data_IF_199306438653
#
_entry.id   IF_199306438653
#
_cell.length_a   1.000
_cell.length_b   1.000
_cell.length_c   1.000
_cell.angle_alpha   90.00
_cell.angle_beta   90.00
_cell.angle_gamma   90.00
#
_symmetry.space_group_name_H-M   'P 1'
#
loop_
_entity.id
_entity.type
_entity.pdbx_description
1 polymer ?
#
# COMPACT_ATOMS: atom_id res chain seq x y z
N UNK A 1 19.88 53.80 -4.64
CA UNK A 1 20.58 52.43 -4.56
C UNK A 1 19.41 51.27 -4.52
N UNK A 2 18.09 51.90 -5.21
CA UNK A 2 16.85 51.10 -5.41
C UNK A 2 16.77 49.83 -6.40
N UNK A 3 17.36 49.73 -7.38
CA UNK A 3 17.05 49.44 -8.94
C UNK A 3 17.91 47.65 -7.88
N UNK A 4 18.42 47.63 -7.22
CA UNK A 4 19.37 46.24 -6.90
C UNK A 4 18.56 45.58 -6.03
N UNK A 5 18.09 45.90 -5.54
CA UNK A 5 17.28 45.66 -5.11
C UNK A 5 15.97 44.64 -5.15
N UNK A 6 15.33 45.60 -6.22
CA UNK A 6 14.05 45.33 -6.96
C UNK A 6 14.65 44.33 -7.90
N UNK A 7 15.82 44.10 -8.57
CA UNK A 7 16.04 43.08 -9.55
C UNK A 7 16.37 41.37 -8.81
N UNK A 8 16.96 42.01 -7.72
CA UNK A 8 17.06 40.57 -6.75
C UNK A 8 15.91 40.09 -6.60
N UNK A 9 14.82 40.76 -5.81
CA UNK A 9 13.73 40.24 -5.01
C UNK A 9 12.70 40.18 -6.35
N UNK A 10 12.60 40.38 -7.61
CA UNK A 10 12.45 40.20 -9.00
C UNK A 10 12.43 38.56 -9.73
N UNK A 11 13.93 38.46 -9.21
CA UNK A 11 15.00 37.10 -9.75
C UNK A 11 14.27 36.52 -8.39
N UNK A 12 14.27 36.36 -7.01
CA UNK A 12 13.92 35.40 -5.93
C UNK A 12 12.38 35.22 -6.23
N UNK A 13 11.44 36.45 -6.40
CA UNK A 13 9.73 35.76 -6.42
C UNK A 13 9.77 34.85 -7.85
N UNK A 14 10.25 35.31 -8.65
CA UNK A 14 10.20 34.66 -10.06
C UNK A 14 11.13 33.13 -9.92
N UNK A 15 12.11 33.30 -9.44
CA UNK A 15 12.67 31.84 -9.38
C UNK A 15 12.27 31.33 -7.92
N UNK A 16 12.02 31.42 -6.93
CA UNK A 16 11.47 31.02 -6.03
C UNK A 16 10.24 29.91 -6.00
N UNK A 17 9.33 30.19 -7.04
CA UNK A 17 8.51 29.02 -7.89
C UNK A 17 9.10 28.13 -8.35
N UNK A 18 10.03 28.11 -9.32
CA UNK A 18 11.12 26.91 -9.55
C UNK A 18 11.58 26.47 -8.68
N UNK A 19 12.40 26.59 -7.94
CA UNK A 19 12.63 25.88 -7.12
C UNK A 19 12.00 25.18 -6.17
N UNK A 20 10.90 25.89 -5.33
CA UNK A 20 9.90 25.50 -4.80
C UNK A 20 8.90 23.97 -5.87
N UNK A 21 9.19 23.89 -7.13
CA UNK A 21 8.74 22.79 -7.76
C UNK A 21 9.86 21.58 -7.91
N UNK A 22 10.69 22.40 -7.87
CA UNK A 22 11.88 21.09 -8.06
C UNK A 22 12.13 19.81 -6.38
N UNK A 23 11.75 20.82 -5.42
CA UNK A 23 11.57 20.35 -4.08
C UNK A 23 10.46 19.29 -3.89
N UNK A 24 9.46 20.33 -4.50
CA UNK A 24 8.31 19.56 -4.10
C UNK A 24 8.00 18.44 -4.42
N UNK A 25 8.28 17.86 -5.63
CA UNK A 25 8.55 16.93 -6.86
C UNK A 25 8.68 15.53 -5.61
N UNK A 26 9.97 15.69 -5.51
CA UNK A 26 10.84 14.26 -4.80
C UNK A 26 9.83 14.40 -3.33
N UNK A 27 9.65 15.62 -2.86
CA UNK A 27 8.66 15.48 -1.63
C UNK A 27 7.28 15.11 -1.15
N UNK A 28 6.38 15.01 -2.64
CA UNK A 28 5.49 14.42 -3.29
C UNK A 28 5.73 12.85 -2.95
N UNK A 29 6.55 12.27 -3.68
CA UNK A 29 7.06 11.25 -4.29
C UNK A 29 7.34 10.31 -2.56
N UNK A 30 8.49 10.55 -2.07
CA UNK A 30 8.85 10.23 -0.62
C UNK A 30 7.27 10.29 0.21
N UNK A 31 6.70 11.38 0.23
CA UNK A 31 5.14 11.04 1.62
C UNK A 31 4.28 10.27 0.95
N UNK A 32 4.20 9.94 -0.60
CA UNK A 32 3.52 8.70 -1.25
C UNK A 32 3.90 8.14 -0.97
N UNK A 33 5.36 7.15 -0.84
CA UNK A 33 5.90 6.09 -0.97
C UNK A 33 5.74 5.86 0.95
N UNK A 34 5.55 7.09 1.89
CA UNK A 34 5.48 6.62 3.54
C UNK A 34 4.07 6.07 3.93
N UNK A 35 2.80 6.90 3.29
CA UNK A 35 1.80 6.72 2.76
C UNK A 35 1.53 4.93 2.50
N UNK A 36 1.99 4.86 1.58
CA UNK A 36 1.55 3.06 1.50
C UNK A 36 1.82 2.14 2.32
N UNK A 37 3.52 2.59 2.80
CA UNK A 37 3.79 1.77 3.63
C UNK A 37 2.91 2.08 5.38
N UNK A 38 2.51 3.20 5.58
CA UNK A 38 1.55 3.45 6.47
C UNK A 38 0.46 2.83 6.71
N UNK A 39 -0.16 2.41 5.05
CA UNK A 39 -1.26 1.59 5.08
C UNK A 39 -1.09 0.05 5.59
N UNK A 40 0.19 -0.28 4.55
CA UNK A 40 0.32 -1.98 4.66
C UNK A 40 0.65 -1.83 6.78
N UNK A 41 1.18 -0.61 7.29
CA UNK A 41 1.39 -1.03 8.81
C UNK A 41 -0.59 -1.14 9.17
N UNK A 42 -1.18 -0.15 9.22
CA UNK A 42 -2.39 -0.25 9.60
C UNK A 42 -3.19 -1.40 9.32
N UNK A 43 -2.82 -2.49 7.76
CA UNK A 43 -3.38 -3.68 7.71
C UNK A 43 -3.52 -4.47 8.45
N UNK A 44 -1.95 -4.54 9.29
CA UNK A 44 -1.34 -5.83 10.20
C UNK A 44 -1.90 -5.55 11.58
N UNK A 45 -1.92 -3.83 11.62
CA UNK A 45 -2.84 -3.64 13.08
C UNK A 45 -4.37 -4.33 12.92
N UNK A 46 -4.99 -4.31 11.95
CA UNK A 46 -6.06 -4.85 11.71
C UNK A 46 -6.12 -5.64 11.59
N UNK A 47 -5.30 -6.63 10.97
CA UNK A 47 -5.31 -8.22 11.53
C UNK A 47 -5.19 -8.79 12.63
N UNK A 48 -4.22 -8.13 13.50
CA UNK A 48 -3.89 -8.44 14.80
C UNK A 48 -4.74 -8.51 15.74
N UNK A 49 -6.08 -7.03 15.49
CA UNK A 49 -7.18 -6.94 16.19
C UNK A 49 -8.09 -8.27 15.99
N UNK A 50 -8.77 -7.94 14.82
CA UNK A 50 -9.41 -9.29 14.13
C UNK A 50 -9.50 -10.47 14.67
N UNK A 51 -7.95 -10.58 14.32
CA UNK A 51 -7.61 -12.09 14.15
C UNK A 51 -8.17 -13.28 13.00
N UNK A 52 -8.66 -12.40 12.40
CA UNK A 52 -9.10 -13.10 11.43
C UNK A 52 -9.03 -12.92 9.89
N UNK A 53 -7.89 -13.75 8.65
CA UNK A 53 -7.34 -12.93 7.90
C UNK A 53 -8.59 -12.87 7.07
N UNK A 54 -9.50 -13.66 6.74
CA UNK A 54 -10.31 -13.58 5.81
C UNK A 54 -11.62 -12.00 5.87
N UNK A 55 -11.64 -11.99 6.98
CA UNK A 55 -12.87 -10.59 7.06
C UNK A 55 -12.01 -9.21 6.88
N UNK A 56 -10.47 -9.08 7.88
CA UNK A 56 -9.55 -8.53 7.22
C UNK A 56 -9.32 -8.16 5.81
N UNK A 57 -9.09 -8.89 5.21
CA UNK A 57 -9.11 -8.80 3.81
C UNK A 57 -10.63 -8.40 2.85
N UNK A 58 -11.88 -9.05 3.30
CA UNK A 58 -13.07 -8.16 3.04
C UNK A 58 -13.00 -6.57 3.54
N UNK A 59 -12.77 -6.56 4.40
CA UNK A 59 -12.73 -4.78 5.09
C UNK A 59 -11.65 -4.22 4.38
N UNK A 60 -10.36 -4.38 4.25
CA UNK A 60 -9.32 -4.07 2.84
C UNK A 60 -10.19 -3.63 1.83
N UNK A 61 -10.45 -4.33 1.26
CA UNK A 61 -11.08 -4.41 -0.34
C UNK A 61 -12.76 -3.44 -0.27
N UNK A 62 -13.30 -3.61 0.67
CA UNK A 62 -14.45 -2.99 0.73
C UNK A 62 -14.19 -1.42 0.60
N UNK A 63 -13.41 -1.11 2.19
CA UNK A 63 -12.97 -0.21 2.37
C UNK A 63 -12.58 0.97 1.24
N UNK A 64 -11.05 0.34 0.46
CA UNK A 64 -10.66 0.57 -1.15
C UNK A 64 -11.53 0.85 -1.96
N UNK A 65 -12.10 -0.11 -2.43
CA UNK A 65 -13.23 0.02 -3.36
C UNK A 65 -14.50 0.47 -3.39
N UNK A 66 -14.75 1.20 -1.91
CA UNK A 66 -16.45 1.87 -1.60
C UNK A 66 -17.20 0.83 -1.88
N UNK A 67 -16.66 -0.32 -1.87
CA UNK A 67 -18.19 -1.61 -2.18
C UNK A 67 -19.01 -1.54 -0.97
N UNK A 68 -20.13 -1.78 -1.01
CA UNK A 68 -21.62 -2.01 -0.02
C UNK A 68 -20.72 -3.23 1.07
N UNK A 69 -21.35 -3.19 2.52
CA UNK A 69 -21.17 -3.86 3.20
C UNK A 69 -21.77 -5.27 2.81
N UNK A 70 -22.39 -5.59 2.14
CA UNK A 70 -23.34 -6.57 1.75
C UNK A 70 -22.80 -7.78 0.48
N UNK A 71 -21.61 -6.94 -0.29
CA UNK A 71 -20.58 -7.47 -1.73
C UNK A 71 -19.72 -8.39 -0.46
N UNK A 72 -19.76 -9.59 -0.97
CA UNK A 72 -19.07 -10.84 -1.11
C UNK A 72 -17.78 -11.20 -1.44
N UNK A 73 -16.73 -10.23 -0.71
CA UNK A 73 -15.64 -10.40 -1.72
C UNK A 73 -14.71 -11.66 -1.22
N UNK A 74 -14.27 -12.41 -1.99
CA UNK A 74 -13.95 -13.75 -2.02
C UNK A 74 -12.08 -13.09 -2.24
N UNK A 75 -11.08 -13.67 -1.30
CA UNK A 75 -9.51 -12.75 -1.47
C UNK A 75 -9.13 -14.06 -2.09
N UNK A 76 -9.54 -15.68 -1.87
CA UNK A 76 -8.44 -16.60 -2.77
C UNK A 76 -8.81 -16.63 -4.12
N UNK A 77 -10.31 -16.48 -3.94
CA UNK A 77 -10.85 -16.06 -6.01
C UNK A 77 -10.24 -14.74 -6.60
N UNK A 78 -9.78 -13.76 -5.88
CA UNK A 78 -9.32 -12.79 -6.60
C UNK A 78 -7.76 -13.20 -6.74
N UNK A 79 -6.95 -13.57 -5.63
CA UNK A 79 -5.65 -14.21 -6.11
C UNK A 79 -5.39 -15.04 -6.96
N UNK A 80 -6.59 -16.01 -7.28
CA UNK A 80 -6.52 -16.53 -8.22
C UNK A 80 -7.03 -16.60 -9.93
N UNK A 81 -7.14 -15.46 -10.04
CA UNK A 81 -7.32 -14.11 -10.86
C UNK A 81 -6.45 -13.44 -11.30
N UNK A 82 -5.73 -13.24 -10.54
CA UNK A 82 -4.44 -12.53 -11.38
C UNK A 82 -4.13 -13.17 -12.41
N UNK A 83 -3.87 -11.82 -13.33
CA UNK A 83 -4.13 -11.84 -14.54
C UNK A 83 -3.10 -12.72 -15.29
N UNK A 84 -3.44 -14.15 -15.82
CA UNK A 84 -2.53 -14.81 -16.23
C UNK A 84 -2.85 -13.97 -17.67
N UNK A 85 -2.23 -13.30 -18.47
CA UNK A 85 -2.59 -12.36 -19.53
C UNK A 85 -3.18 -13.44 -20.99
N UNK A 86 -3.39 -13.92 -20.73
CA UNK A 86 -4.29 -15.33 -21.51
C UNK A 86 -5.23 -15.94 -20.80
N UNK A 87 -5.88 -15.44 -20.01
CA UNK A 87 -7.45 -15.64 -19.36
C UNK A 87 -8.16 -14.44 -19.21
N UNK A 88 -9.48 -13.74 -19.93
CA UNK A 88 -9.80 -12.97 -19.70
C UNK A 88 -10.35 -12.17 -18.06
N UNK A 89 -10.48 -11.07 -18.82
CA UNK A 89 -10.95 -9.83 -17.67
C UNK A 89 -11.40 -10.23 -16.72
N UNK A 90 -10.91 -11.14 -15.35
CA UNK A 90 -11.39 -11.48 -14.01
C UNK A 90 -12.04 -10.17 -13.53
N UNK A 91 -13.23 -11.00 -12.81
CA UNK A 91 -14.54 -9.57 -12.08
C UNK A 91 -13.78 -8.74 -11.12
N UNK A 92 -12.70 -8.82 -11.14
CA UNK A 92 -11.98 -7.68 -10.01
C UNK A 92 -10.78 -7.23 -10.61
N UNK A 93 -10.19 -7.50 -12.34
CA UNK A 93 -9.30 -7.12 -12.94
C UNK A 93 -9.75 -5.80 -13.27
N UNK A 94 -11.01 -5.24 -13.69
CA UNK A 94 -11.10 -3.69 -14.02
C UNK A 94 -11.13 -2.64 -12.54
N UNK A 95 -11.63 -3.48 -11.17
CA UNK A 95 -11.48 -2.45 -10.09
C UNK A 95 -10.37 -2.36 -10.07
N UNK A 96 -9.20 -3.24 -9.67
CA UNK A 96 -7.80 -3.04 -9.11
C UNK A 96 -7.03 -2.45 -10.25
N UNK A 97 -7.36 -2.00 -11.84
CA UNK A 97 -6.88 -1.30 -13.05
C UNK A 97 -7.18 0.15 -12.28
N UNK A 98 -8.39 0.67 -11.67
CA UNK A 98 -8.14 2.42 -10.96
C UNK A 98 -7.46 1.76 -9.57
N UNK A 99 -7.30 1.06 -8.79
CA UNK A 99 -6.63 1.00 -7.37
C UNK A 99 -5.41 0.19 -7.75
N UNK A 100 -4.19 0.07 -8.30
CA UNK A 100 -2.95 -0.45 -8.87
C UNK A 100 -2.68 -1.45 -7.04
N UNK A 101 -2.62 -0.41 -6.47
CA UNK A 101 -2.02 -0.56 -4.85
C UNK A 101 -2.55 -1.59 -3.53
N UNK A 102 -3.98 -1.47 -4.35
CA UNK A 102 -4.64 -3.34 -3.38
C UNK A 102 -4.36 -4.02 -3.29
N UNK A 103 -4.39 -4.38 -4.97
CA UNK A 103 -3.53 -5.98 -4.82
C UNK A 103 -2.30 -6.53 -4.06
N UNK A 104 -1.13 -5.26 -4.10
CA UNK A 104 0.10 -5.30 -3.04
C UNK A 104 -0.45 -5.43 -1.69
N UNK A 105 -1.07 -4.87 -0.83
CA UNK A 105 -1.56 -4.94 -0.02
C UNK A 105 -2.27 -6.37 0.59
N UNK A 106 -3.05 -6.66 -0.41
CA UNK A 106 -4.12 -8.05 -0.28
C UNK A 106 -2.83 -8.79 0.00
N UNK A 107 -1.88 -8.98 -0.96
CA UNK A 107 -0.73 -9.76 -0.85
C UNK A 107 0.57 -9.81 0.12
N UNK A 108 0.58 -8.22 0.46
CA UNK A 108 1.11 -7.98 1.92
C UNK A 108 0.94 -8.71 3.48
N UNK A 109 -0.78 -8.21 3.62
CA UNK A 109 -1.80 -8.88 4.24
C UNK A 109 -1.45 -10.07 4.92
N UNK A 110 -1.47 -11.03 3.31
CA UNK A 110 -0.72 -12.67 3.31
C UNK A 110 0.20 -12.91 3.90
N UNK A 111 1.36 -12.58 3.40
CA UNK A 111 2.46 -12.72 3.78
C UNK A 111 2.45 -11.91 5.48
N UNK A 112 1.88 -10.90 6.26
CA UNK A 112 1.97 -11.15 7.94
C UNK A 112 1.17 -11.90 8.46
N UNK A 113 0.08 -12.41 7.85
CA UNK A 113 -0.56 -13.50 8.30
C UNK A 113 0.10 -14.99 7.98
N UNK A 114 0.80 -15.19 7.35
CA UNK A 114 2.10 -16.50 7.66
C UNK A 114 2.90 -16.32 8.62
N UNK A 115 3.12 -15.08 9.03
CA UNK A 115 4.11 -14.76 10.21
C UNK A 115 4.26 -15.76 11.42
N UNK A 116 5.53 -16.10 11.67
CA UNK A 116 5.44 -16.61 13.27
C UNK A 116 5.01 -15.30 14.57
N UNK A 117 5.02 -14.32 14.19
CA UNK A 117 4.28 -13.40 15.13
C UNK A 117 3.16 -13.83 14.68
N UNK A 118 2.22 -13.95 13.74
CA UNK A 118 0.86 -14.00 13.61
C UNK A 118 0.22 -14.92 14.30
N UNK A 119 1.01 -16.24 14.07
CA UNK A 119 0.85 -17.17 14.54
C UNK A 119 0.64 -17.53 16.17
N UNK A 120 1.69 -16.94 16.94
CA UNK A 120 1.91 -16.87 18.40
C UNK A 120 0.62 -16.24 18.77
N UNK A 121 0.44 -14.82 17.84
CA UNK A 121 -1.24 -14.09 18.48
C UNK A 121 -2.11 -14.45 18.62
N UNK A 122 -2.85 -15.50 17.19
CA UNK A 122 -3.80 -16.36 17.09
C UNK A 122 -3.57 -17.84 17.92
N UNK A 123 -2.45 -18.48 18.74
CA UNK A 123 -2.17 -19.55 18.96
C UNK A 123 -2.17 -20.48 18.53
N UNK A 124 -1.70 -20.08 17.04
CA UNK A 124 -1.15 -21.34 16.42
C UNK A 124 0.42 -21.60 16.89
N UNK A 125 0.86 -22.91 16.19
CA UNK A 125 2.49 -23.03 16.38
C UNK A 125 3.01 -22.21 14.93
N UNK A 126 3.84 -21.69 16.07
CA UNK A 126 4.98 -20.61 14.69
C UNK A 126 6.41 -21.31 14.22
N UNK A 127 6.17 -22.82 14.62
CA UNK A 127 7.65 -23.33 13.99
C UNK A 127 7.17 -23.69 12.77
N UNK A 128 8.04 -23.37 11.83
CA UNK A 128 8.72 -23.24 10.91
C UNK A 128 7.95 -22.56 10.10
N UNK A 129 7.74 -21.19 10.78
CA UNK A 129 6.95 -20.22 10.16
C UNK A 129 7.85 -19.31 9.79
N UNK A 130 8.07 -18.17 8.85
CA UNK A 130 8.82 -17.13 8.17
C UNK A 130 8.58 -15.82 9.67
N UNK A 131 10.13 -15.70 10.12
CA UNK A 131 10.34 -14.59 11.26
C UNK A 131 9.44 -13.24 10.66
N UNK A 132 9.28 -12.24 11.77
CA UNK A 132 8.57 -10.81 10.94
C UNK A 132 9.97 -10.13 10.27
N UNK A 133 11.16 -9.89 10.86
CA UNK A 133 12.16 -9.50 9.61
C UNK A 133 12.07 -9.95 8.25
N UNK A 134 12.24 -11.46 8.32
CA UNK A 134 11.44 -11.85 6.70
C UNK A 134 10.66 -11.75 5.94
N UNK A 135 9.77 -11.37 6.58
CA UNK A 135 8.19 -10.76 6.33
C UNK A 135 8.44 -9.83 5.92
N UNK A 136 8.73 -8.48 6.77
CA UNK A 136 9.19 -6.98 6.48
C UNK A 136 10.28 -6.90 5.45
N UNK A 137 10.87 -7.82 5.21
CA UNK A 137 11.82 -7.80 3.97
C UNK A 137 10.96 -8.05 2.73
N UNK A 138 9.91 -9.23 2.90
CA UNK A 138 9.47 -9.45 1.48
C UNK A 138 8.44 -8.88 1.25
N UNK A 139 7.97 -8.41 2.04
CA UNK A 139 6.50 -6.92 2.36
C UNK A 139 7.20 -5.85 1.74
N UNK A 140 8.35 -5.75 1.71
CA UNK A 140 9.29 -4.39 1.31
C UNK A 140 9.16 -4.04 0.08
N UNK A 141 10.25 -5.50 -0.53
CA UNK A 141 10.52 -5.81 -1.88
C UNK A 141 9.00 -5.67 -2.54
N UNK A 142 8.00 -6.26 -2.08
CA UNK A 142 6.49 -6.44 -3.10
C UNK A 142 6.61 -4.84 -3.17
N UNK A 143 6.32 -3.83 -2.07
CA UNK A 143 5.82 -2.34 -2.06
C UNK A 143 6.64 -1.46 -2.53
N UNK A 144 8.15 -1.64 -2.50
CA UNK A 144 9.29 -0.62 -3.34
C UNK A 144 8.88 -0.86 -4.87
N UNK A 145 8.33 0.44 -5.13
CA UNK A 145 8.43 0.82 -7.09
C UNK A 145 9.12 1.86 -6.60
N UNK A 146 10.77 1.52 -7.01
CA UNK A 146 11.52 1.67 -8.05
C UNK A 146 12.08 0.29 -8.02
#
# INVERSE_FOLDING_TARGET
GHILYATALHYLTSSAAFFVRWVVQPAIMTLQAWSRRAEVTCDRAALLALRDENKTLEALVKLELGLDKDTAFNADEYLKSQPDPKKGIGRYAELFRSHPYVPKRVQALRLFANSALYASVVGQDPAGKPSLPEIDKQVSDLISVF
#
